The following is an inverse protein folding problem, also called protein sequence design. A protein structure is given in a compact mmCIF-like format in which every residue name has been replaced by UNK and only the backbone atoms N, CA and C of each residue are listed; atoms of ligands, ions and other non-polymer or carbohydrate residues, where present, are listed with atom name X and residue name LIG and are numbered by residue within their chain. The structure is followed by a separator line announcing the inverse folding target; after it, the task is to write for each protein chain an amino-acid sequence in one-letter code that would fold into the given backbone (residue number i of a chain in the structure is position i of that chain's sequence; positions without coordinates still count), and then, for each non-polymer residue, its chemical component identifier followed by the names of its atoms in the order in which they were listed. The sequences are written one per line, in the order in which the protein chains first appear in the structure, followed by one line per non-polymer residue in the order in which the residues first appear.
data_IF_352934434460
#
_entry.id   IF_352934434460
#
_cell.length_a   1.000
_cell.length_b   1.000
_cell.length_c   1.000
_cell.angle_alpha   90.00
_cell.angle_beta   90.00
_cell.angle_gamma   90.00
#
_symmetry.space_group_name_H-M   'P 1'
#
loop_
_entity.id
_entity.type
_entity.pdbx_description
1 polymer ?
#
# COMPACT_ATOMS: atom_id res chain seq x y z
N UNK A 1 14.71 2.91 -1.76
CA UNK A 1 15.13 1.72 -3.02
C UNK A 1 14.27 0.89 -3.47
N UNK A 2 13.17 0.34 -3.19
CA UNK A 2 11.89 -0.52 -3.29
C UNK A 2 11.31 -0.08 -4.38
N UNK A 3 10.80 1.16 -4.88
CA UNK A 3 9.74 1.42 -5.67
C UNK A 3 10.95 1.08 -7.19
N UNK A 4 11.77 1.29 -7.31
CA UNK A 4 12.51 1.23 -8.72
C UNK A 4 12.70 -0.85 -9.02
N UNK A 5 13.03 -1.43 -8.17
CA UNK A 5 12.39 -2.84 -8.69
C UNK A 5 11.05 -3.23 -8.43
N UNK A 6 10.45 -2.46 -7.97
CA UNK A 6 8.78 -3.18 -8.56
C UNK A 6 8.59 -2.29 -9.46
N UNK A 7 8.87 -1.01 -9.96
CA UNK A 7 8.58 -0.55 -11.14
C UNK A 7 9.51 -1.10 -12.12
N UNK A 8 10.14 -2.01 -12.04
CA UNK A 8 10.87 -2.46 -13.13
C UNK A 8 10.23 -4.22 -13.54
N UNK A 9 9.43 -4.90 -12.40
CA UNK A 9 8.54 -5.65 -12.71
C UNK A 9 7.43 -5.36 -13.31
N UNK A 10 6.85 -4.30 -13.14
CA UNK A 10 5.64 -3.51 -13.07
C UNK A 10 5.92 -3.18 -15.02
N UNK A 11 7.11 -2.95 -14.97
CA UNK A 11 7.26 -2.28 -16.66
C UNK A 11 7.74 -3.84 -17.52
N UNK A 12 8.22 -4.82 -16.80
CA UNK A 12 8.70 -6.05 -17.51
C UNK A 12 7.09 -6.62 -17.65
N UNK A 13 6.35 -6.66 -16.37
CA UNK A 13 5.30 -7.10 -16.94
C UNK A 13 3.77 -7.17 -17.90
N UNK A 14 4.17 -5.29 -18.25
CA UNK A 14 3.63 -4.47 -19.13
C UNK A 14 3.82 -4.84 -20.34
N UNK A 15 5.35 -4.53 -20.50
CA UNK A 15 6.08 -5.64 -22.25
C UNK A 15 5.98 -6.51 -21.91
N UNK A 16 6.17 -7.83 -21.41
CA UNK A 16 5.50 -8.65 -21.87
C UNK A 16 4.26 -8.81 -22.00
N UNK A 17 2.89 -8.21 -21.37
CA UNK A 17 1.91 -7.70 -21.95
C UNK A 17 0.95 -7.90 -22.98
N UNK A 18 2.09 -5.96 -23.39
CA UNK A 18 1.86 -5.48 -24.45
C UNK A 18 2.61 -6.33 -25.78
N UNK A 19 3.38 -7.15 -25.44
CA UNK A 19 4.25 -8.47 -26.60
C UNK A 19 2.89 -9.39 -26.96
N UNK A 20 2.48 -10.12 -26.07
CA UNK A 20 0.93 -10.69 -25.88
C UNK A 20 -0.21 -10.37 -26.78
N UNK A 21 -0.13 -8.90 -26.30
CA UNK A 21 -1.72 -8.54 -27.09
C UNK A 21 -1.34 -8.05 -28.78
N UNK A 22 -0.38 -7.93 -29.11
CA UNK A 22 0.45 -7.18 -30.23
C UNK A 22 0.04 -8.91 -30.63
N UNK A 23 0.71 -9.91 -30.02
CA UNK A 23 0.36 -11.01 -30.95
C UNK A 23 -0.56 -11.96 -30.90
N UNK A 24 -1.66 -11.13 -29.96
CA UNK A 24 -2.54 -11.80 -30.04
C UNK A 24 -3.35 -11.16 -31.34
N UNK A 25 -3.11 -9.91 -31.51
CA UNK A 25 -3.48 -8.94 -32.48
C UNK A 25 -3.25 -9.66 -33.92
N UNK A 26 -2.07 -9.57 -34.12
CA UNK A 26 -1.56 -10.46 -35.40
C UNK A 26 -2.25 -11.41 -35.47
N UNK A 27 -2.91 -12.46 -34.72
CA UNK A 27 -3.39 -13.75 -34.69
C UNK A 27 -4.56 -14.07 -35.19
N UNK A 28 -5.17 -13.11 -34.62
CA UNK A 28 -6.63 -12.57 -34.80
C UNK A 28 -7.33 -11.36 -34.88
N UNK A 29 -7.62 -10.76 -36.17
CA UNK A 29 -8.16 -9.59 -36.43
C UNK A 29 -9.20 -8.95 -35.75
N UNK A 30 -10.29 -9.77 -34.89
CA UNK A 30 -11.46 -8.89 -34.27
C UNK A 30 -11.00 -9.63 -32.63
N UNK A 31 -10.30 -10.95 -32.31
CA UNK A 31 -9.67 -10.79 -30.85
C UNK A 31 -9.03 -10.02 -29.90
N UNK A 32 -8.51 -9.25 -31.05
CA UNK A 32 -7.05 -8.71 -30.08
C UNK A 32 -7.78 -7.26 -29.49
N UNK A 33 -9.24 -6.28 -30.24
CA UNK A 33 -9.97 -5.72 -30.02
C UNK A 33 -10.73 -5.95 -28.36
N UNK A 34 -11.35 -7.03 -27.92
CA UNK A 34 -11.87 -7.58 -26.57
C UNK A 34 -10.70 -6.96 -25.72
N UNK A 35 -9.56 -8.02 -26.10
CA UNK A 35 -8.48 -7.55 -25.08
C UNK A 35 -7.64 -6.50 -24.23
N UNK A 36 -7.78 -5.86 -25.95
CA UNK A 36 -7.39 -4.14 -25.51
C UNK A 36 -8.34 -3.52 -24.83
N UNK A 37 -9.89 -3.58 -25.27
CA UNK A 37 -10.84 -2.86 -24.47
C UNK A 37 -10.63 -3.34 -23.01
N UNK A 38 -10.70 -4.71 -22.34
CA UNK A 38 -10.48 -4.85 -21.16
C UNK A 38 -9.04 -4.10 -20.46
N UNK A 39 -7.98 -4.02 -21.06
CA UNK A 39 -7.41 -3.62 -20.48
C UNK A 39 -6.97 -1.78 -20.25
N UNK A 40 -7.65 -1.35 -21.38
CA UNK A 40 -8.33 0.24 -21.46
C UNK A 40 -8.80 0.34 -20.56
N UNK A 41 -9.77 -0.58 -20.28
CA UNK A 41 -10.87 -0.24 -18.92
C UNK A 41 -10.29 -0.63 -17.72
N UNK A 42 -9.70 -1.99 -17.49
CA UNK A 42 -8.80 -1.34 -16.26
C UNK A 42 -7.94 -0.88 -15.76
N UNK A 43 -7.05 -0.15 -17.16
CA UNK A 43 -6.57 1.51 -16.72
C UNK A 43 -6.91 1.94 -16.49
N UNK A 44 -8.15 2.66 -16.99
CA UNK A 44 -8.76 3.71 -16.97
C UNK A 44 -9.25 3.56 -15.33
N UNK A 45 -9.77 2.73 -15.18
CA UNK A 45 -10.15 1.76 -14.02
C UNK A 45 -9.52 2.49 -12.51
N UNK A 46 -8.39 1.66 -12.68
CA UNK A 46 -6.98 2.55 -11.79
C UNK A 46 -6.79 4.33 -11.89
N UNK A 47 -6.92 4.61 -12.64
CA UNK A 47 -6.93 5.96 -13.02
C UNK A 47 -7.74 6.74 -12.24
N UNK A 48 -9.28 6.44 -12.35
CA UNK A 48 -10.62 6.85 -11.84
C UNK A 48 -10.63 6.77 -10.27
N UNK A 49 -10.26 5.77 -10.20
CA UNK A 49 -10.09 4.81 -8.42
C UNK A 49 -9.47 6.58 -7.95
N UNK A 50 -8.31 6.88 -8.47
CA UNK A 50 -7.69 8.27 -7.93
C UNK A 50 -8.13 9.40 -7.65
N UNK A 51 -9.43 9.55 -8.76
CA UNK A 51 -10.15 11.14 -8.50
C UNK A 51 -11.28 10.89 -8.25
N UNK A 52 -12.00 9.65 -8.26
CA UNK A 52 -13.29 9.75 -7.51
C UNK A 52 -13.88 10.14 -5.44
N UNK A 53 -14.79 11.01 -5.70
CA UNK A 53 -15.06 11.97 -4.62
C UNK A 53 -16.73 11.16 -4.09
N UNK A 54 -17.38 10.35 -5.39
CA UNK A 54 -19.17 10.53 -5.07
C UNK A 54 -18.92 9.05 -4.54
N UNK A 55 -19.99 9.11 -3.35
CA UNK A 55 -20.45 7.42 -3.30
C UNK A 55 -21.01 6.29 -4.43
N UNK A 56 -21.68 7.05 -5.24
CA UNK A 56 -22.56 6.76 -6.71
C UNK A 56 -21.74 6.45 -7.60
N UNK A 57 -20.33 6.80 -7.48
CA UNK A 57 -19.07 6.16 -8.57
C UNK A 57 -18.63 5.12 -7.93
N UNK A 58 -18.51 4.63 -6.69
CA UNK A 58 -17.91 4.04 -6.16
C UNK A 58 -18.94 2.69 -6.16
N UNK A 59 -20.59 2.58 -5.85
CA UNK A 59 -20.84 1.85 -6.53
C UNK A 59 -21.17 1.35 -7.55
N UNK A 60 -21.62 2.03 -8.43
CA UNK A 60 -21.13 1.30 -10.42
C UNK A 60 -19.75 0.66 -10.16
N UNK A 61 -18.76 1.17 -9.78
CA UNK A 61 -17.47 0.62 -9.71
C UNK A 61 -17.07 -0.81 -9.56
N UNK A 62 -17.92 -1.11 -8.29
CA UNK A 62 -17.93 -2.53 -7.33
C UNK A 62 -18.71 -3.55 -8.42
N UNK A 63 -19.75 -2.77 -9.48
CA UNK A 63 -20.50 -3.54 -9.79
C UNK A 63 -19.98 -4.01 -11.20
N UNK A 64 -19.63 -2.88 -12.09
CA UNK A 64 -19.26 -3.06 -13.15
C UNK A 64 -17.67 -3.67 -13.74
N UNK A 65 -17.19 -3.61 -12.81
CA UNK A 65 -15.35 -3.63 -12.90
C UNK A 65 -15.31 -5.29 -12.80
N UNK A 66 -16.33 -5.95 -11.23
CA UNK A 66 -16.04 -7.01 -11.55
C UNK A 66 -16.95 -8.42 -12.96
N UNK A 67 -17.86 -7.55 -13.47
CA UNK A 67 -18.83 -8.10 -14.10
C UNK A 67 -18.26 -8.47 -15.67
N UNK A 68 -17.26 -7.23 -15.95
CA UNK A 68 -16.39 -7.12 -17.19
C UNK A 68 -15.30 -8.21 -16.73
N UNK A 69 -14.83 -8.22 -15.85
CA UNK A 69 -13.71 -9.10 -15.73
C UNK A 69 -14.41 -10.75 -16.04
N UNK A 70 -15.28 -11.21 -15.38
CA UNK A 70 -15.53 -12.24 -15.36
C UNK A 70 -16.22 -12.80 -16.60
N UNK A 71 -16.68 -11.83 -17.37
CA UNK A 71 -17.53 -11.70 -18.86
C UNK A 71 -15.60 -11.86 -19.58
N UNK A 72 -14.82 -11.20 -19.53
CA UNK A 72 -13.80 -11.84 -20.00
C UNK A 72 -13.20 -13.10 -19.73
N UNK A 73 -12.91 -13.17 -18.27
CA UNK A 73 -12.44 -14.46 -17.78
C UNK A 73 -13.10 -15.98 -19.21
N UNK A 74 -14.79 -16.12 -19.23
CA UNK A 74 -15.83 -16.75 -19.47
C UNK A 74 -15.11 -17.06 -20.64
N UNK A 75 -15.31 -15.81 -21.31
CA UNK A 75 -14.93 -15.64 -22.87
C UNK A 75 -13.33 -16.40 -23.33
N UNK A 76 -12.95 -15.99 -22.63
CA UNK A 76 -11.14 -16.39 -22.63
C UNK A 76 -11.30 -18.06 -22.34
N UNK A 77 -11.87 -18.69 -21.39
CA UNK A 77 -12.00 -20.02 -21.69
C UNK A 77 -12.42 -20.89 -22.46
N UNK A 78 -13.94 -19.88 -22.87
CA UNK A 78 -14.76 -20.81 -24.05
C UNK A 78 -14.10 -20.97 -25.27
N UNK A 79 -13.15 -19.69 -25.66
CA UNK A 79 -12.80 -20.11 -26.82
C UNK A 79 -11.01 -19.99 -27.21
N UNK A 80 -10.51 -19.94 -25.77
CA UNK A 80 -9.06 -20.19 -25.54
C UNK A 80 -8.88 -20.68 -24.36
N UNK A 81 -8.92 -22.10 -24.09
CA UNK A 81 -8.55 -22.24 -22.51
C UNK A 81 -7.24 -21.92 -22.10
N UNK A 82 -6.22 -22.28 -22.86
CA UNK A 82 -4.93 -21.86 -22.23
C UNK A 82 -4.77 -20.14 -22.44
N UNK A 83 -5.22 -19.64 -22.78
CA UNK A 83 -5.34 -17.91 -22.73
C UNK A 83 -6.06 -17.56 -21.25
N UNK A 84 -7.38 -18.67 -21.30
CA UNK A 84 -8.30 -18.33 -19.67
C UNK A 84 -7.16 -18.70 -19.02
N UNK A 85 -6.49 -19.98 -18.75
CA UNK A 85 -5.12 -20.66 -17.67
C UNK A 85 -4.55 -19.53 -17.47
N UNK A 86 -3.60 -18.80 -18.56
CA UNK A 86 -2.74 -17.74 -18.27
C UNK A 86 -3.52 -16.73 -17.91
N UNK A 87 -4.57 -16.01 -17.41
CA UNK A 87 -5.36 -15.04 -17.40
C UNK A 87 -6.12 -15.42 -15.74
N UNK A 88 -6.31 -16.29 -15.60
CA UNK A 88 -6.49 -16.56 -13.83
C UNK A 88 -5.35 -16.58 -13.24
N UNK A 89 -3.76 -17.43 -14.02
CA UNK A 89 -3.05 -17.37 -13.42
C UNK A 89 -2.26 -15.74 -12.90
N UNK A 90 -2.20 -14.65 -13.66
CA UNK A 90 -2.01 -13.49 -13.55
C UNK A 90 -2.95 -13.03 -12.64
N UNK A 91 -3.99 -12.92 -12.59
CA UNK A 91 -5.08 -12.66 -11.48
C UNK A 91 -4.32 -12.78 -10.14
N UNK A 92 -4.15 -13.85 -10.42
CA UNK A 92 -4.04 -14.69 -8.90
C UNK A 92 -2.80 -14.53 -8.16
N UNK A 93 -1.50 -14.03 -9.51
CA UNK A 93 -0.35 -14.23 -8.78
C UNK A 93 -0.79 -12.21 -8.54
N UNK A 94 -1.29 -11.53 -8.90
CA UNK A 94 -1.59 -10.18 -8.31
C UNK A 94 -2.45 -10.10 -6.99
N UNK A 95 -3.66 -10.73 -7.20
CA UNK A 95 -3.99 -10.98 -5.53
C UNK A 95 -3.02 -11.13 -4.59
N UNK A 96 -2.45 -12.67 -4.91
CA UNK A 96 -0.78 -12.96 -3.94
C UNK A 96 0.07 -11.62 -3.32
N UNK A 97 0.20 -11.11 -4.69
CA UNK A 97 1.37 -10.05 -4.55
C UNK A 97 0.56 -8.79 -3.33
N UNK A 98 -0.25 -8.50 -4.01
CA UNK A 98 -1.12 -7.54 -2.98
C UNK A 98 -1.96 -7.78 -1.74
N UNK A 99 -1.98 -8.97 -1.21
CA UNK A 99 -1.81 -9.26 0.20
C UNK A 99 -1.29 -9.65 0.73
N UNK A 100 -0.24 -9.85 0.37
CA UNK A 100 1.35 -9.83 0.73
C UNK A 100 2.42 -8.63 0.90
N UNK A 101 1.62 -7.89 0.61
CA UNK A 101 2.05 -6.68 0.58
C UNK A 101 1.20 -5.81 1.28
N UNK A 102 -0.13 -6.12 1.88
CA UNK A 102 -0.67 -5.12 2.71
C UNK A 102 -0.86 -5.16 4.06
N UNK A 103 -0.59 -4.73 4.82
CA UNK A 103 -0.70 -4.97 6.61
C UNK A 103 0.89 -5.45 6.76
N UNK A 104 1.72 -5.11 6.14
CA UNK A 104 2.84 -5.79 6.49
C UNK A 104 3.31 -4.83 7.78
N UNK A 105 3.42 -5.73 8.71
CA UNK A 105 3.10 -5.06 10.31
C UNK A 105 5.31 -5.41 10.72
N UNK A 106 5.85 -4.32 10.99
CA UNK A 106 7.47 -4.46 11.53
C UNK A 106 7.56 -4.24 12.70
N UNK A 107 8.53 -4.76 13.61
CA UNK A 107 8.88 -4.43 14.41
C UNK A 107 10.06 -3.19 14.74
N UNK A 108 10.46 -2.15 15.37
CA UNK A 108 11.74 -1.68 15.03
C UNK A 108 11.58 -0.90 16.72
N UNK A 109 12.71 -1.05 17.09
CA UNK A 109 13.86 -0.61 18.63
C UNK A 109 14.48 0.85 18.02
N UNK A 110 14.43 2.00 18.12
CA UNK A 110 14.98 2.81 17.35
C UNK A 110 15.42 3.80 18.77
N UNK A 111 16.85 4.81 18.63
CA UNK A 111 16.93 5.86 19.59
C UNK A 111 16.45 6.61 18.28
N UNK A 112 14.91 7.67 19.36
CA UNK A 112 14.72 8.83 18.90
C UNK A 112 15.33 10.13 19.31
N UNK A 113 15.28 11.20 18.78
CA UNK A 113 15.74 12.80 19.49
C UNK A 113 14.34 12.66 20.53
N UNK A 114 14.03 13.53 21.22
CA UNK A 114 13.00 13.82 21.46
C UNK A 114 12.61 15.41 21.60
N UNK A 115 11.60 15.79 22.44
CA UNK A 115 11.45 17.68 22.59
C UNK A 115 10.07 17.57 22.87
N UNK A 116 9.95 18.38 24.20
CA UNK A 116 8.91 18.33 25.08
C UNK A 116 8.44 19.45 24.47
N UNK A 117 7.26 19.66 23.75
CA UNK A 117 6.04 20.31 23.41
C UNK A 117 5.04 20.87 23.87
N UNK A 118 4.70 21.79 24.41
CA UNK A 118 3.85 22.63 25.17
C UNK A 118 4.02 23.58 26.21
N UNK A 119 3.49 24.34 27.05
CA UNK A 119 2.69 25.28 27.59
C UNK A 119 1.98 24.91 28.95
N UNK A 120 2.64 25.23 30.03
CA UNK A 120 2.17 24.72 31.27
C UNK A 120 2.12 23.19 31.99
N UNK A 121 0.65 22.59 32.33
CA UNK A 121 0.67 21.37 32.51
C UNK A 121 0.36 20.13 31.51
N UNK A 122 0.13 20.82 30.03
CA UNK A 122 0.20 20.12 29.04
C UNK A 122 1.19 20.11 28.35
N UNK A 123 1.92 18.92 28.55
CA UNK A 123 3.12 18.64 28.30
C UNK A 123 2.95 17.51 27.10
N UNK A 124 3.27 17.38 25.85
CA UNK A 124 3.55 16.13 24.97
C UNK A 124 5.32 16.18 24.64
N UNK A 125 5.46 14.98 24.13
CA UNK A 125 6.36 15.05 23.65
C UNK A 125 6.55 14.02 22.53
N UNK A 126 7.12 15.22 21.45
CA UNK A 126 8.05 14.80 20.29
C UNK A 126 8.94 14.19 19.92
N UNK A 127 8.30 12.85 19.24
CA UNK A 127 9.81 12.25 18.96
C UNK A 127 9.94 12.07 17.38
N UNK A 128 11.44 12.13 17.05
CA UNK A 128 11.98 12.31 15.45
C UNK A 128 12.88 11.00 15.12
N UNK A 129 12.04 10.28 13.92
CA UNK A 129 13.50 9.33 13.66
C UNK A 129 14.47 9.63 13.08
N UNK A 130 15.59 8.80 13.26
CA UNK A 130 16.63 9.05 12.09
C UNK A 130 16.64 9.05 10.63
N UNK A 131 15.15 9.46 10.13
CA UNK A 131 14.79 9.48 8.97
C UNK A 131 13.70 11.08 9.19
N UNK A 132 13.25 11.87 9.72
CA UNK A 132 12.97 13.05 10.16
C UNK A 132 11.68 12.92 10.77
N UNK A 133 11.19 11.92 10.82
CA UNK A 133 9.92 11.52 10.48
C UNK A 133 9.44 11.92 12.01
N UNK A 134 8.16 12.82 12.23
CA UNK A 134 7.63 13.04 13.84
C UNK A 134 6.94 12.58 13.85
N UNK A 135 6.36 12.11 15.46
CA UNK A 135 5.60 11.20 16.14
C UNK A 135 5.69 12.44 17.88
N UNK A 136 3.99 12.67 17.85
CA UNK A 136 3.56 13.21 18.98
C UNK A 136 3.08 11.75 20.24
N UNK A 137 3.43 12.05 21.29
CA UNK A 137 2.78 11.24 22.07
C UNK A 137 2.52 12.18 23.85
N UNK A 138 1.34 11.76 24.25
CA UNK A 138 0.73 12.36 25.46
C UNK A 138 0.72 12.21 26.71
N UNK A 139 1.52 11.05 27.03
CA UNK A 139 1.74 10.59 28.47
C UNK A 139 2.36 11.64 29.43
N UNK A 140 1.85 12.70 30.87
CA UNK A 140 2.44 12.99 31.82
C UNK A 140 3.67 12.69 32.45
N UNK A 141 3.52 10.94 32.21
CA UNK A 141 4.19 10.28 33.38
C UNK A 141 5.80 10.84 32.68
N UNK A 142 5.66 9.89 30.92
CA UNK A 142 6.78 10.37 30.31
C UNK A 142 7.58 11.73 30.20
N UNK A 143 6.60 12.59 29.53
CA UNK A 143 6.77 14.28 29.88
C UNK A 143 7.44 14.61 31.37
N UNK A 144 7.30 14.06 32.56
CA UNK A 144 7.90 14.40 34.05
C UNK A 144 9.54 13.50 33.94
N UNK A 145 9.53 12.36 33.38
CA UNK A 145 10.75 11.42 33.28
C UNK A 145 11.74 12.07 32.10
N UNK A 146 11.11 12.56 31.28
CA UNK A 146 11.98 13.22 30.25
C UNK A 146 12.52 14.63 30.73
N UNK A 147 11.58 15.65 31.46
CA UNK A 147 12.03 16.86 32.05
C UNK A 147 13.15 16.79 32.49
N UNK A 148 14.19 15.82 33.56
CA UNK A 148 15.06 15.85 34.32
C UNK A 148 16.04 14.95 33.42
N UNK A 149 16.16 14.84 32.43
CA UNK A 149 17.05 14.10 31.66
C UNK A 149 18.16 15.41 30.95
N UNK A 150 19.52 15.01 30.70
CA UNK A 150 20.42 16.15 29.87
C UNK A 150 20.65 15.40 28.38
N UNK A 151 19.73 14.31 28.05
CA UNK A 151 20.34 13.24 26.95
C UNK A 151 18.92 13.65 26.41
N UNK A 152 19.24 14.08 25.07
CA UNK A 152 17.61 14.63 24.11
C UNK A 152 17.39 12.75 23.17
N UNK A 153 17.64 12.10 23.73
CA UNK A 153 17.51 10.94 22.75
C UNK A 153 16.63 9.71 23.91
N UNK A 154 16.28 9.12 23.50
CA UNK A 154 15.00 7.91 23.87
C UNK A 154 15.04 6.85 23.00
N UNK A 155 14.94 5.56 23.73
CA UNK A 155 14.79 4.14 22.81
C UNK A 155 13.20 3.96 22.47
N UNK A 156 13.10 3.94 22.02
CA UNK A 156 11.80 3.79 21.35
C UNK A 156 11.20 2.17 20.58
N UNK A 157 10.44 1.44 21.35
CA UNK A 157 9.87 0.27 20.60
C UNK A 157 8.68 1.16 20.30
N UNK A 158 8.32 0.26 18.56
CA UNK A 158 7.35 0.79 17.98
C UNK A 158 7.20 -0.34 16.86
N UNK A 159 5.60 -0.11 16.60
CA UNK A 159 5.17 -1.34 15.69
C UNK A 159 4.56 -0.46 14.42
N UNK A 160 5.27 -0.50 13.24
CA UNK A 160 4.82 -0.28 11.77
C UNK A 160 4.24 -1.08 11.14
N UNK A 161 2.92 -0.32 10.50
CA UNK A 161 2.14 -1.21 9.33
C UNK A 161 2.52 -0.32 8.29
N UNK A 162 3.04 -1.34 7.30
CA UNK A 162 2.94 -0.84 5.63
C UNK A 162 2.17 -1.39 4.83
N UNK A 163 1.75 -0.61 3.80
CA UNK A 163 0.90 -1.02 2.57
C UNK A 163 1.92 -0.77 1.43
N UNK A 164 2.06 -1.66 0.68
CA UNK A 164 2.89 -1.47 -0.67
C UNK A 164 4.23 -0.80 -0.12
N UNK A 165 4.69 -1.53 1.04
CA UNK A 165 5.90 -0.95 1.14
C UNK A 165 5.88 0.32 1.55
N UNK A 166 4.69 1.77 1.36
CA UNK A 166 4.78 2.77 2.53
C UNK A 166 3.53 2.62 3.85
N UNK A 167 4.51 3.69 4.72
CA UNK A 167 4.08 3.53 6.11
C UNK A 167 2.44 4.20 6.10
N UNK A 168 1.81 2.99 6.84
CA UNK A 168 0.34 3.70 7.09
C UNK A 168 -0.16 4.10 8.23
N UNK A 169 0.59 3.29 8.96
CA UNK A 169 0.36 3.24 10.63
C UNK A 169 1.64 3.29 11.40
N UNK A 170 1.79 4.14 12.98
CA UNK A 170 2.64 3.17 14.00
C UNK A 170 2.04 2.95 15.19
N UNK A 171 2.45 2.51 15.89
CA UNK A 171 1.87 2.23 17.46
C UNK A 171 3.10 2.35 18.18
N UNK A 172 3.06 3.42 18.87
CA UNK A 172 4.17 3.36 19.92
C UNK A 172 4.23 2.36 21.11
N UNK A 173 4.93 1.44 21.22
CA UNK A 173 4.99 0.63 22.49
C UNK A 173 5.59 1.00 23.67
N UNK A 174 6.52 1.56 23.61
CA UNK A 174 7.01 2.01 24.79
C UNK A 174 8.19 2.75 24.07
N UNK A 175 8.56 3.93 25.28
CA UNK A 175 9.26 4.94 25.21
C UNK A 175 10.66 4.31 26.89
N UNK A 176 11.92 4.13 26.31
CA UNK A 176 12.36 4.01 27.77
C UNK A 176 12.07 2.73 28.33
N UNK A 177 11.03 1.75 27.63
CA UNK A 177 10.28 0.98 28.55
C UNK A 177 9.13 1.22 29.54
N UNK A 178 8.79 2.54 29.32
CA UNK A 178 7.46 3.42 30.01
C UNK A 178 6.25 3.40 28.60
N UNK A 179 5.21 3.06 29.38
CA UNK A 179 4.24 2.90 28.36
C UNK A 179 4.00 4.34 27.75
N UNK A 180 3.53 4.59 26.94
CA UNK A 180 3.52 6.41 26.77
C UNK A 180 1.85 6.65 26.20
N UNK A 181 0.85 5.89 26.75
CA UNK A 181 -0.27 5.96 26.70
C UNK A 181 -0.77 5.95 28.49
N UNK A 182 -0.05 5.58 29.58
CA UNK A 182 -0.93 5.43 30.46
C UNK A 182 -0.56 6.96 31.22
N UNK A 183 -1.80 7.26 31.92
CA UNK A 183 -1.70 8.82 32.29
C UNK A 183 -0.52 8.87 33.73
#
# INVERSE_FOLDING_TARGET
MFGFTLLLVFIGLMAGYIALAVCLFRKCRQAGWGFVASTFTIWLTVVLTSHFASPVAMGLFVIVVPGAYVATAVFLFLHRRRAGWSFLGITTAICLIWYTNTNVVRHYDEQMKYRLVGQGEEITVELVTSRGDRFLTGSSELATKLRGRTNDTVQVSMTRTFDFGRMRSYEIRSVNGTDPYVP
#
